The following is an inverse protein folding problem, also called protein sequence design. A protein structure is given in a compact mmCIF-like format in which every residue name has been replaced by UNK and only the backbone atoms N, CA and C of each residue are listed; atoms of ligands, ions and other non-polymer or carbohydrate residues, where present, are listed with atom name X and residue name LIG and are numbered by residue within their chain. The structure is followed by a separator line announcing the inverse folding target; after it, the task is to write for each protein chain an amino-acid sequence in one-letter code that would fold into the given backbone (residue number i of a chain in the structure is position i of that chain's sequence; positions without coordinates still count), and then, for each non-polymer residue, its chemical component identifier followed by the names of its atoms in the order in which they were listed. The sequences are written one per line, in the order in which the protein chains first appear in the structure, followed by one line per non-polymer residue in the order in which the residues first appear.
data_IF_609364310070
#
_entry.id   IF_609364310070
#
_cell.length_a   1.000
_cell.length_b   1.000
_cell.length_c   1.000
_cell.angle_alpha   90.00
_cell.angle_beta   90.00
_cell.angle_gamma   90.00
#
_symmetry.space_group_name_H-M   'P 1'
#
loop_
_entity.id
_entity.type
_entity.pdbx_description
1 polymer ?
#
# COMPACT_ATOMS: atom_id res chain seq x y z
N UNK A 1 -3.51 -10.84 -10.77
CA UNK A 1 -3.90 -9.59 -11.90
C UNK A 1 -2.96 -9.18 -12.66
N UNK A 2 -2.17 -8.36 -12.57
CA UNK A 2 -1.14 -8.03 -13.72
C UNK A 2 -0.43 -9.46 -14.52
N UNK A 3 -0.21 -10.64 -13.98
CA UNK A 3 0.03 -12.12 -14.66
C UNK A 3 -1.46 -12.42 -15.57
N UNK A 4 -2.35 -11.48 -15.32
CA UNK A 4 -4.01 -12.10 -15.37
C UNK A 4 -4.49 -11.04 -16.84
N UNK A 5 -3.86 -9.64 -16.70
CA UNK A 5 -4.19 -9.01 -17.79
C UNK A 5 -3.27 -9.35 -19.07
N UNK A 6 -3.92 -8.64 -20.24
CA UNK A 6 -3.38 -9.04 -21.94
C UNK A 6 -2.54 -7.55 -21.44
N UNK A 7 -2.84 -6.51 -21.65
CA UNK A 7 -1.72 -5.37 -21.20
C UNK A 7 -1.12 -5.15 -20.12
N UNK A 8 -0.94 -4.85 -18.75
CA UNK A 8 -0.33 -4.71 -17.76
C UNK A 8 0.01 -3.10 -17.59
N UNK A 9 0.58 -2.74 -18.69
CA UNK A 9 1.16 -1.84 -18.39
C UNK A 9 0.32 -0.34 -19.07
N UNK A 10 -0.47 -0.96 -19.73
CA UNK A 10 -2.28 0.43 -19.86
C UNK A 10 -3.21 -0.23 -19.06
N UNK A 11 -3.51 -1.16 -18.66
CA UNK A 11 -4.89 -1.29 -18.38
C UNK A 11 -4.74 -1.36 -17.04
N UNK A 12 -4.05 -1.98 -16.33
CA UNK A 12 -3.87 -1.29 -14.80
C UNK A 12 -4.15 -0.03 -14.43
N UNK A 13 -3.14 0.96 -14.97
CA UNK A 13 -2.95 2.38 -14.28
C UNK A 13 -4.86 3.01 -14.86
N UNK A 14 -5.02 2.66 -15.94
CA UNK A 14 -6.36 3.11 -16.79
C UNK A 14 -7.30 2.52 -15.53
N UNK A 15 -7.58 0.91 -15.71
CA UNK A 15 -8.47 0.45 -13.91
C UNK A 15 -8.24 1.01 -13.32
N UNK A 16 -7.50 1.70 -12.42
CA UNK A 16 -6.87 2.13 -11.20
C UNK A 16 -7.56 3.35 -10.89
N UNK A 17 -7.38 4.39 -11.87
CA UNK A 17 -7.68 6.01 -11.96
C UNK A 17 -9.26 5.54 -12.60
N UNK A 18 -9.77 5.29 -13.22
CA UNK A 18 -10.92 4.77 -13.65
C UNK A 18 -11.61 4.48 -12.70
N UNK A 19 -11.47 3.42 -11.76
CA UNK A 19 -12.62 2.88 -10.83
C UNK A 19 -12.43 3.66 -9.69
N UNK A 20 -11.47 4.63 -9.14
CA UNK A 20 -11.23 5.00 -8.53
C UNK A 20 -11.90 6.73 -8.46
N UNK A 21 -11.94 7.09 -9.38
CA UNK A 21 -12.91 8.47 -9.96
C UNK A 21 -14.25 7.97 -10.01
N UNK A 22 -14.65 7.26 -10.48
CA UNK A 22 -16.13 6.71 -10.46
C UNK A 22 -16.53 6.50 -9.15
N UNK A 23 -15.85 5.75 -7.75
CA UNK A 23 -15.92 5.35 -6.58
C UNK A 23 -15.86 7.36 -5.73
N UNK A 24 -15.03 7.88 -6.10
CA UNK A 24 -15.52 8.91 -5.51
C UNK A 24 -16.68 10.19 -6.14
N UNK A 25 -16.49 9.84 -7.49
CA UNK A 25 -17.91 10.95 -7.56
C UNK A 25 -19.02 10.13 -6.68
N UNK A 26 -19.57 9.12 -6.98
CA UNK A 26 -20.39 7.53 -5.99
C UNK A 26 -20.72 8.08 -4.74
N UNK A 27 -19.31 8.05 -3.55
CA UNK A 27 -19.24 8.92 -2.48
C UNK A 27 -19.69 10.42 -2.07
N UNK A 28 -19.61 11.21 -3.28
CA UNK A 28 -20.14 12.22 -2.70
C UNK A 28 -21.28 13.11 -3.26
N UNK A 29 -22.05 12.13 -4.26
CA UNK A 29 -23.32 11.82 -4.47
C UNK A 29 -23.83 11.03 -3.04
N UNK A 30 -23.87 10.03 -2.77
CA UNK A 30 -23.92 9.76 -1.56
C UNK A 30 -23.96 9.79 0.07
N UNK A 31 -22.89 11.26 0.10
CA UNK A 31 -23.07 12.36 0.72
C UNK A 31 -23.81 13.41 1.01
N UNK A 32 -23.25 13.78 -0.31
CA UNK A 32 -25.15 14.75 -0.37
C UNK A 32 -26.12 14.10 -0.41
N UNK A 33 -26.75 12.92 -0.91
CA UNK A 33 -28.10 12.93 -0.52
C UNK A 33 -28.20 12.53 1.03
N UNK A 34 -27.59 12.23 1.39
CA UNK A 34 -27.59 11.77 2.99
C UNK A 34 -27.99 13.13 3.51
N UNK A 35 -27.02 14.17 3.68
CA UNK A 35 -27.18 15.44 3.75
C UNK A 35 -28.56 15.49 4.15
N UNK A 36 -28.81 16.20 2.53
CA UNK A 36 -30.61 16.27 1.98
C UNK A 36 -31.56 15.69 2.82
N UNK A 37 -31.23 14.18 3.13
CA UNK A 37 -31.82 13.66 4.16
C UNK A 37 -32.38 14.10 5.62
N UNK A 38 -31.12 13.76 6.04
CA UNK A 38 -31.08 13.89 7.56
C UNK A 38 -30.39 15.33 8.29
N UNK A 39 -30.26 16.27 8.79
CA UNK A 39 -29.70 17.12 9.67
C UNK A 39 -28.65 16.35 10.11
N UNK A 40 -27.10 16.81 9.74
CA UNK A 40 -26.29 15.98 10.09
C UNK A 40 -25.74 15.53 11.62
N UNK A 41 -26.68 16.20 12.58
CA UNK A 41 -26.16 16.03 13.96
C UNK A 41 -27.49 14.78 14.32
N UNK A 42 -27.95 13.99 13.64
CA UNK A 42 -29.16 13.31 13.32
C UNK A 42 -28.38 11.71 12.50
N UNK A 43 -27.10 11.87 12.24
CA UNK A 43 -26.85 10.81 11.49
C UNK A 43 -25.85 9.67 12.65
N UNK A 44 -26.84 8.57 12.50
CA UNK A 44 -26.12 7.26 13.24
C UNK A 44 -24.35 7.03 12.57
N UNK A 45 -23.54 6.96 13.06
CA UNK A 45 -22.23 6.65 12.45
C UNK A 45 -22.40 5.11 12.26
N UNK A 46 -22.73 4.51 13.08
CA UNK A 46 -22.98 3.06 12.56
C UNK A 46 -23.82 2.43 11.02
N UNK A 47 -25.26 3.13 10.76
CA UNK A 47 -25.96 2.87 10.02
C UNK A 47 -26.73 4.01 9.40
N UNK A 48 -25.82 4.80 8.99
CA UNK A 48 -26.06 5.98 8.55
C UNK A 48 -27.17 5.61 7.64
N UNK A 49 -27.42 5.35 6.20
CA UNK A 49 -28.35 5.15 5.34
C UNK A 49 -29.53 4.54 5.85
N UNK A 50 -29.66 3.26 6.36
CA UNK A 50 -30.64 2.50 7.17
C UNK A 50 -31.25 3.74 8.00
N UNK A 51 -31.26 4.27 9.07
CA UNK A 51 -31.62 5.13 10.05
C UNK A 51 -32.25 6.28 9.39
N UNK A 52 -31.32 6.84 7.93
CA UNK A 52 -32.27 7.97 7.37
C UNK A 52 -33.56 7.51 6.59
N UNK A 53 -33.45 6.45 6.03
CA UNK A 53 -34.91 5.21 5.61
C UNK A 53 -35.86 5.22 5.87
N UNK A 54 -35.30 4.73 7.20
CA UNK A 54 -36.50 4.65 8.56
C UNK A 54 -36.92 5.86 8.61
N UNK A 55 -36.29 7.18 9.32
CA UNK A 55 -36.94 8.18 9.55
C UNK A 55 -37.65 9.18 8.82
N UNK A 56 -37.70 8.42 7.18
CA UNK A 56 -38.45 8.69 5.84
C UNK A 56 -39.95 8.04 6.24
N UNK A 57 -39.69 6.94 6.35
CA UNK A 57 -41.22 5.77 6.67
C UNK A 57 -40.77 4.76 5.05
N UNK A 58 -39.72 4.90 4.80
CA UNK A 58 -39.40 4.21 3.46
C UNK A 58 -38.89 3.07 4.20
N UNK A 59 -39.41 2.27 4.42
CA UNK A 59 -39.19 0.51 4.93
C UNK A 59 -38.98 -0.03 4.09
N UNK A 60 -39.32 -0.41 2.74
CA UNK A 60 -38.96 -1.07 1.56
C UNK A 60 -37.44 -0.77 0.97
N UNK A 61 -37.10 0.60 1.11
CA UNK A 61 -35.88 0.92 0.53
C UNK A 61 -34.30 0.67 1.67
N UNK A 62 -34.87 0.67 2.73
CA UNK A 62 -33.99 0.26 4.39
C UNK A 62 -33.22 -1.09 3.78
N UNK A 63 -34.64 -2.03 3.61
CA UNK A 63 -33.96 -3.55 3.26
C UNK A 63 -32.76 -3.67 1.75
N UNK A 64 -33.33 -3.01 1.23
CA UNK A 64 -32.36 -2.90 -0.16
C UNK A 64 -31.18 -2.85 0.20
N UNK A 65 -31.15 -1.60 0.72
CA UNK A 65 -29.66 -0.87 1.25
C UNK A 65 -29.27 -1.64 1.99
N UNK A 66 -29.58 -2.42 2.67
CA UNK A 66 -28.87 -3.42 3.72
C UNK A 66 -28.38 -4.46 3.11
N UNK A 67 -29.68 -5.27 2.34
CA UNK A 67 -28.98 -6.13 1.60
C UNK A 67 -27.44 -6.54 0.40
N UNK A 68 -27.66 -4.76 -0.02
CA UNK A 68 -26.59 -4.27 -0.98
C UNK A 68 -25.24 -4.43 -0.23
N UNK A 69 -25.72 -3.57 1.07
CA UNK A 69 -24.67 -3.19 1.99
C UNK A 69 -23.76 -4.98 2.53
N UNK A 70 -24.53 -5.72 2.88
CA UNK A 70 -23.87 -6.98 3.59
C UNK A 70 -23.26 -7.53 2.00
N UNK A 71 -23.53 -7.94 0.77
CA UNK A 71 -23.26 -8.37 -0.34
C UNK A 71 -21.87 -7.77 -0.94
N UNK A 72 -22.23 -6.25 -0.80
CA UNK A 72 -20.62 -5.46 -1.25
C UNK A 72 -19.88 -5.95 0.07
N UNK A 73 -20.24 -5.99 1.10
CA UNK A 73 -18.69 -6.02 1.85
C UNK A 73 -18.31 -7.60 2.44
N UNK A 74 -19.14 -8.90 1.98
CA UNK A 74 -19.01 -9.93 1.85
C UNK A 74 -18.23 -10.29 0.28
N UNK A 75 -18.22 -9.17 -0.83
CA UNK A 75 -17.44 -9.54 -1.84
C UNK A 75 -16.03 -8.68 -1.88
N UNK A 76 -15.87 -7.78 -0.67
CA UNK A 76 -14.83 -7.20 -0.25
C UNK A 76 -13.86 -7.92 0.49
N UNK A 77 -14.41 -8.69 1.08
CA UNK A 77 -13.60 -9.84 2.19
C UNK A 77 -13.26 -10.70 1.56
N UNK A 78 -14.24 -11.28 0.65
CA UNK A 78 -13.45 -12.24 0.36
C UNK A 78 -12.37 -12.22 -1.09
N UNK A 79 -12.58 -10.72 -1.72
CA UNK A 79 -11.49 -10.30 -2.84
C UNK A 79 -10.01 -9.84 -1.69
N UNK A 80 -9.99 -9.37 -0.14
CA UNK A 80 -9.08 -9.09 0.46
C UNK A 80 -8.56 -11.39 0.63
N UNK A 81 -9.16 -11.70 1.11
CA UNK A 81 -8.67 -13.06 1.30
C UNK A 81 -8.17 -13.68 0.99
N UNK A 82 -8.71 -13.35 -0.55
CA UNK A 82 -7.92 -14.28 -1.39
C UNK A 82 -6.50 -13.74 -2.23
N UNK A 83 -6.47 -12.14 -2.57
CA UNK A 83 -5.44 -11.58 -1.94
C UNK A 83 -4.15 -11.84 -1.19
N UNK A 84 -4.31 -11.59 0.42
CA UNK A 84 -3.68 -12.27 1.19
C UNK A 84 -2.92 -13.80 1.12
N UNK A 85 -3.96 -14.69 1.08
CA UNK A 85 -3.32 -15.67 0.29
C UNK A 85 -2.86 -16.00 -0.73
N UNK A 86 -2.30 -15.19 -1.55
CA UNK A 86 -1.38 -15.35 -2.72
C UNK A 86 -0.21 -14.61 -2.25
N UNK A 87 -0.55 -13.60 -1.69
CA UNK A 87 0.91 -12.83 -1.13
C UNK A 87 1.97 -13.47 0.16
N UNK A 88 0.97 -14.40 0.96
CA UNK A 88 1.28 -15.26 1.81
C UNK A 88 2.11 -16.59 1.55
N UNK A 89 1.44 -17.07 0.20
CA UNK A 89 2.49 -18.48 -0.67
C UNK A 89 3.82 -17.66 -1.24
N UNK A 90 3.75 -16.68 -1.53
CA UNK A 90 4.80 -15.71 -2.42
C UNK A 90 5.80 -15.92 -1.42
N UNK A 91 5.45 -15.06 -0.16
CA UNK A 91 6.36 -15.26 0.88
C UNK A 91 6.78 -16.34 1.64
N UNK A 92 6.35 -17.45 1.59
CA UNK A 92 6.42 -18.80 1.99
C UNK A 92 7.34 -19.68 1.15
N UNK A 93 7.59 -18.92 -0.41
CA UNK A 93 8.01 -19.91 -1.03
C UNK A 93 9.72 -19.20 -0.86
N UNK A 94 9.62 -17.80 -1.17
CA UNK A 94 11.21 -17.53 -0.33
C UNK A 94 11.72 -18.07 1.20
N UNK A 95 11.21 -19.09 1.65
CA UNK A 95 11.01 -19.43 2.72
C UNK A 95 10.97 -18.66 4.20
N UNK A 96 10.80 -17.90 4.03
CA UNK A 96 10.32 -16.67 5.36
C UNK A 96 9.44 -17.05 6.31
N UNK A 97 8.84 -18.29 5.51
CA UNK A 97 7.58 -18.49 6.77
C UNK A 97 7.98 -20.52 6.43
N UNK A 98 7.05 -20.83 7.19
CA UNK A 98 6.65 -22.05 7.38
C UNK A 98 6.41 -23.31 5.36
N UNK A 99 7.48 -23.85 5.11
CA UNK A 99 6.62 -24.24 3.65
C UNK A 99 5.75 -25.17 3.63
N UNK A 100 5.30 -25.52 4.38
CA UNK A 100 3.40 -25.93 4.17
C UNK A 100 2.86 -24.78 4.03
N UNK A 101 3.23 -23.76 3.88
CA UNK A 101 1.96 -22.32 3.83
C UNK A 101 2.42 -22.52 1.96
N UNK A 102 3.19 -22.87 1.42
CA UNK A 102 3.50 -22.79 0.50
C UNK A 102 3.22 -23.34 -0.62
N UNK A 103 2.17 -24.95 0.18
CA UNK A 103 1.30 -25.71 -0.51
C UNK A 103 0.21 -25.18 -0.81
N UNK A 104 0.16 -25.69 -2.68
CA UNK A 104 -1.16 -25.23 -3.65
C UNK A 104 -1.45 -26.69 -3.74
N UNK A 105 -3.35 -26.83 -3.72
CA UNK A 105 -3.75 -28.04 -4.02
C UNK A 105 -4.03 -27.98 -5.20
N UNK A 106 -3.34 -29.55 -5.76
CA UNK A 106 -3.51 -29.60 -7.04
C UNK A 106 -4.62 -29.24 -7.93
N UNK A 107 -5.37 -29.44 -7.43
CA UNK A 107 -7.07 -29.72 -7.99
C UNK A 107 -7.75 -28.56 -8.15
N UNK A 108 -7.49 -27.52 -6.97
CA UNK A 108 -8.14 -26.81 -7.27
C UNK A 108 -7.29 -24.84 -7.36
N UNK A 109 -5.95 -25.63 -7.58
CA UNK A 109 -5.15 -24.24 -8.08
C UNK A 109 -4.97 -23.36 -6.50
N UNK A 110 -5.74 -23.27 -5.76
CA UNK A 110 -5.57 -22.34 -4.24
C UNK A 110 -4.88 -22.94 -3.15
N UNK A 111 -4.05 -22.10 -2.55
CA UNK A 111 -3.66 -21.96 -1.34
C UNK A 111 -4.36 -22.35 -0.26
N UNK A 112 -4.91 -23.19 0.22
CA UNK A 112 -6.38 -23.38 0.72
C UNK A 112 -4.86 -23.93 2.50
N UNK A 113 -4.16 -23.85 2.05
CA UNK A 113 -3.38 -23.68 3.91
C UNK A 113 -3.14 -22.63 4.27
N UNK A 114 -2.85 -21.70 3.36
CA UNK A 114 -2.58 -20.25 3.84
C UNK A 114 -3.71 -19.26 3.93
N UNK A 115 -4.44 -19.55 3.00
CA UNK A 115 -5.96 -18.81 3.36
C UNK A 115 -6.57 -19.27 4.70
N UNK A 116 -6.49 -20.69 5.04
CA UNK A 116 -7.18 -20.62 6.71
C UNK A 116 -6.45 -20.30 7.34
N UNK A 117 -5.21 -20.30 7.63
CA UNK A 117 -4.27 -19.88 8.81
C UNK A 117 -4.49 -17.83 8.65
N UNK A 118 -4.71 -17.83 7.67
CA UNK A 118 -5.09 -15.92 7.45
C UNK A 118 -5.99 -15.35 8.09
N UNK A 119 -7.24 -16.11 7.48
CA UNK A 119 -8.65 -16.14 7.95
C UNK A 119 -8.78 -16.60 9.39
N UNK A 120 -8.38 -17.28 9.69
CA UNK A 120 -8.27 -17.73 11.18
C UNK A 120 -7.66 -17.06 12.03
N UNK A 121 -6.60 -16.43 11.46
CA UNK A 121 -5.49 -15.14 12.49
C UNK A 121 -6.77 -13.70 12.65
N UNK A 122 -7.19 -13.53 11.69
CA UNK A 122 -7.83 -12.45 11.24
C UNK A 122 -9.15 -12.32 11.78
N UNK A 123 -10.13 -13.37 12.07
CA UNK A 123 -11.04 -13.95 12.56
C UNK A 123 -11.03 -13.71 14.54
N UNK A 124 -9.51 -14.29 15.08
CA UNK A 124 -9.32 -14.20 15.89
C UNK A 124 -9.17 -12.27 16.72
N UNK A 125 -8.16 -11.81 15.80
CA UNK A 125 -8.18 -10.38 15.91
C UNK A 125 -9.03 -9.93 15.64
N UNK A 126 -10.07 -9.89 14.67
CA UNK A 126 -11.64 -9.44 15.06
C UNK A 126 -11.99 -9.64 15.97
N UNK A 127 -12.52 -10.96 17.00
CA UNK A 127 -13.61 -10.70 17.94
C UNK A 127 -12.70 -10.45 19.06
N UNK A 128 -11.93 -10.01 19.57
CA UNK A 128 -10.83 -9.58 20.46
C UNK A 128 -10.33 -8.00 20.43
N UNK A 129 -11.01 -7.76 19.28
CA UNK A 129 -10.32 -6.06 19.10
C UNK A 129 -11.59 -5.15 18.86
N UNK A 130 -11.71 -3.61 19.40
CA UNK A 130 -12.96 -2.78 18.52
C UNK A 130 -13.00 -2.47 17.35
N UNK A 131 -13.47 -2.11 16.42
CA UNK A 131 -13.63 -1.83 15.15
C UNK A 131 -13.25 -0.05 15.14
N UNK A 132 -12.87 0.43 15.97
CA UNK A 132 -13.03 1.84 16.27
C UNK A 132 -11.03 1.68 16.13
N UNK A 133 -10.52 1.06 17.20
CA UNK A 133 -9.33 0.63 17.04
C UNK A 133 -8.25 -0.38 16.01
N UNK A 134 -9.36 -0.97 14.97
CA UNK A 134 -8.68 -1.46 14.01
C UNK A 134 -8.81 -0.68 13.00
N UNK A 135 -9.69 0.16 12.94
CA UNK A 135 -9.82 1.64 11.91
C UNK A 135 -8.70 2.08 11.98
N UNK A 136 -8.61 2.94 13.14
CA UNK A 136 -7.28 3.58 13.31
C UNK A 136 -6.06 3.02 13.08
N UNK A 137 -5.72 1.66 13.29
CA UNK A 137 -4.76 0.75 12.66
C UNK A 137 -4.41 1.16 11.67
N UNK A 138 -5.46 0.30 10.59
CA UNK A 138 -5.71 0.48 9.72
C UNK A 138 -5.20 1.63 8.46
N UNK A 139 -5.73 3.00 9.23
CA UNK A 139 -5.72 3.90 8.76
C UNK A 139 -4.03 4.41 8.72
N UNK A 140 -3.65 4.12 10.11
CA UNK A 140 -1.92 4.48 10.42
C UNK A 140 -1.33 3.78 9.34
N UNK A 141 -1.46 2.25 9.01
CA UNK A 141 -0.57 1.97 8.49
C UNK A 141 -0.75 1.92 6.66
N UNK A 142 -1.81 1.99 5.86
CA UNK A 142 -2.21 2.77 4.69
C UNK A 142 -1.57 4.11 4.48
N UNK A 143 -1.73 5.18 5.11
CA UNK A 143 -1.25 5.87 5.16
C UNK A 143 0.41 6.25 5.07
N UNK A 144 1.12 5.23 6.05
CA UNK A 144 2.62 5.28 6.08
C UNK A 144 2.78 4.26 4.48
N UNK A 145 2.27 3.34 4.16
CA UNK A 145 2.57 2.54 3.04
C UNK A 145 2.15 3.78 1.86
N UNK A 146 1.47 4.42 1.52
CA UNK A 146 0.81 5.24 0.59
C UNK A 146 2.18 6.52 0.44
N UNK A 147 2.76 6.93 1.88
CA UNK A 147 3.77 8.10 1.89
C UNK A 147 5.35 7.19 1.35
N UNK A 148 5.49 5.81 1.37
CA UNK A 148 6.48 5.03 1.49
C UNK A 148 6.82 5.31 -0.19
N UNK A 149 5.10 4.84 -0.62
CA UNK A 149 5.13 4.45 -2.30
C UNK A 149 5.38 5.89 -2.89
N UNK A 150 4.80 6.83 -2.74
CA UNK A 150 5.17 8.40 -3.31
C UNK A 150 6.43 8.67 -3.13
N UNK A 151 7.34 8.58 -2.22
CA UNK A 151 9.17 8.32 -2.10
C UNK A 151 9.54 7.75 -2.79
N UNK A 152 9.23 6.20 -3.15
CA UNK A 152 9.78 5.35 -3.79
C UNK A 152 9.59 5.88 -5.05
N UNK A 153 8.19 6.30 -5.72
CA UNK A 153 8.38 7.01 -7.24
C UNK A 153 9.31 8.62 -7.31
N UNK A 154 9.64 9.09 -6.37
CA UNK A 154 10.30 9.91 -6.33
C UNK A 154 12.23 9.40 -6.38
N UNK A 155 12.35 8.51 -5.98
CA UNK A 155 13.58 7.85 -5.90
C UNK A 155 13.77 7.17 -7.12
N UNK A 156 12.67 5.89 -7.55
CA UNK A 156 12.69 5.75 -9.08
C UNK A 156 12.77 6.85 -10.12
N UNK A 157 12.45 7.95 -9.94
CA UNK A 157 12.53 9.09 -10.89
C UNK A 157 13.42 9.86 -11.02
N UNK A 158 14.48 10.03 -9.71
CA UNK A 158 15.62 10.74 -10.14
C UNK A 158 16.95 9.92 -9.66
N UNK A 159 16.77 8.57 -9.03
CA UNK A 159 17.88 7.89 -9.03
C UNK A 159 17.84 6.65 -9.69
N UNK A 160 19.52 6.45 -10.64
CA UNK A 160 19.55 5.02 -11.45
C UNK A 160 20.79 4.83 -10.71
N UNK A 161 20.92 3.66 -10.22
CA UNK A 161 22.33 2.70 -9.85
C UNK A 161 22.56 2.80 -10.97
N UNK A 162 24.22 2.87 -10.65
CA UNK A 162 25.18 3.22 -11.75
C UNK A 162 25.58 4.37 -12.38
N UNK A 163 24.53 5.32 -12.64
CA UNK A 163 24.76 6.26 -13.72
C UNK A 163 24.64 7.79 -12.74
N UNK A 164 24.11 7.95 -11.82
CA UNK A 164 23.88 9.26 -10.80
C UNK A 164 25.18 8.87 -10.03
N UNK A 165 25.74 10.18 -10.26
CA UNK A 165 26.60 10.82 -9.31
C UNK A 165 26.20 10.54 -7.87
N UNK A 166 27.51 10.66 -6.79
CA UNK A 166 27.05 11.01 -5.64
C UNK A 166 26.65 12.10 -5.07
N UNK A 167 26.83 13.29 -5.94
CA UNK A 167 26.55 14.73 -5.24
C UNK A 167 24.89 15.15 -6.00
N UNK A 168 24.63 14.51 -6.88
CA UNK A 168 22.85 14.38 -7.39
C UNK A 168 22.20 13.78 -6.50
N UNK A 169 22.56 12.20 -5.82
CA UNK A 169 22.21 11.88 -5.23
C UNK A 169 21.90 12.12 -3.75
N UNK A 170 23.06 12.61 -3.31
CA UNK A 170 23.04 12.99 -1.86
C UNK A 170 21.88 14.28 -1.76
N UNK A 171 22.03 15.12 -2.91
CA UNK A 171 20.70 16.46 -3.37
C UNK A 171 19.13 16.12 -3.55
N UNK A 172 19.61 14.64 -3.74
CA UNK A 172 17.77 14.13 -3.33
C UNK A 172 17.41 13.55 -2.72
N UNK A 173 18.49 13.08 -1.82
CA UNK A 173 18.32 12.63 -0.12
C UNK A 173 17.78 14.07 0.45
N UNK A 174 18.54 15.05 0.23
CA UNK A 174 18.20 16.31 0.93
C UNK A 174 16.94 16.90 0.79
N UNK A 175 16.78 17.07 -0.57
CA UNK A 175 15.29 17.18 -0.90
C UNK A 175 13.95 16.65 -0.26
N UNK A 176 14.07 15.48 -0.51
CA UNK A 176 13.23 14.32 0.16
C UNK A 176 13.38 14.55 1.41
N UNK A 177 14.68 14.64 2.12
CA UNK A 177 14.22 14.99 3.95
C UNK A 177 13.61 16.26 3.92
N UNK A 178 13.98 17.55 3.45
CA UNK A 178 13.18 18.73 3.59
C UNK A 178 11.74 18.84 3.36
N UNK A 179 11.91 17.80 2.12
CA UNK A 179 9.60 17.67 2.60
C UNK A 179 9.19 16.68 3.13
N UNK A 180 9.98 15.83 3.89
CA UNK A 180 9.17 14.78 4.87
C UNK A 180 9.29 16.04 5.94
N UNK A 181 10.41 16.73 6.76
CA UNK A 181 10.32 17.23 7.88
C UNK A 181 9.62 18.80 7.62
N UNK A 182 9.18 19.06 6.66
CA UNK A 182 8.48 20.37 6.37
C UNK A 182 7.02 20.06 6.91
N UNK A 183 6.76 18.36 6.34
CA UNK A 183 5.36 17.82 6.03
C UNK A 183 5.35 17.23 7.71
N UNK A 184 5.86 17.16 8.03
CA UNK A 184 6.15 16.73 9.78
C UNK A 184 5.50 17.96 11.08
N UNK A 185 6.93 18.70 10.53
CA UNK A 185 6.49 20.20 11.15
C UNK A 185 5.09 20.21 11.02
N UNK A 186 4.46 21.10 9.87
CA UNK A 186 2.90 21.16 9.67
C UNK A 186 2.05 20.21 10.54
N UNK A 187 2.33 19.16 10.44
CA UNK A 187 1.53 18.31 11.70
C UNK A 187 1.57 18.39 12.99
N UNK A 188 3.25 18.44 13.47
CA UNK A 188 3.25 18.80 14.88
C UNK A 188 2.88 20.17 15.31
N UNK A 189 2.84 21.36 14.53
CA UNK A 189 2.06 22.37 14.93
C UNK A 189 0.82 22.24 15.08
N UNK A 190 0.21 21.26 13.84
CA UNK A 190 -1.68 21.17 14.19
C UNK A 190 -1.76 20.33 15.07
N UNK A 191 -0.83 19.19 16.22
CA UNK A 191 -1.34 18.41 16.74
C UNK A 191 -1.04 19.31 18.52
N UNK A 192 0.09 20.23 18.50
CA UNK A 192 0.46 20.66 19.56
C UNK A 192 -0.37 22.27 19.88
N UNK A 193 -0.16 23.00 18.79
CA UNK A 193 -1.01 23.87 19.28
C UNK A 193 -2.65 24.15 19.28
N UNK A 194 -3.29 24.72 20.46
CA UNK A 194 -4.59 24.34 20.66
C UNK A 194 -4.86 26.33 19.88
N UNK A 195 -4.54 26.96 19.75
CA UNK A 195 -5.25 27.93 18.76
C UNK A 195 -4.43 27.78 17.47
N UNK A 196 -5.44 28.20 16.56
CA UNK A 196 -5.58 28.20 15.34
C UNK A 196 -4.71 29.09 14.45
N UNK A 197 -3.65 28.97 14.46
CA UNK A 197 -2.46 30.29 14.27
C UNK A 197 -1.89 29.63 12.44
N UNK A 198 -3.21 30.47 11.69
CA UNK A 198 -2.67 30.31 10.33
C UNK A 198 -1.12 30.76 10.09
N UNK A 199 -0.22 31.06 10.70
CA UNK A 199 1.10 31.80 10.45
C UNK A 199 2.34 30.38 10.69
N UNK A 200 2.18 29.29 11.17
CA UNK A 200 3.15 27.99 11.14
C UNK A 200 2.13 27.37 9.37
N UNK A 201 0.90 27.21 9.18
CA UNK A 201 1.19 26.77 7.91
C UNK A 201 1.31 27.73 6.74
N UNK A 202 1.35 29.06 6.86
CA UNK A 202 2.04 30.67 5.87
C UNK A 202 3.49 29.88 6.13
N UNK A 203 4.22 29.45 6.70
CA UNK A 203 6.00 29.11 6.98
C UNK A 203 5.81 27.79 6.38
N UNK A 204 5.43 26.89 6.71
CA UNK A 204 5.64 25.36 6.18
C UNK A 204 4.90 25.10 4.93
N UNK A 205 4.45 25.58 4.43
CA UNK A 205 3.44 25.59 3.13
C UNK A 205 4.60 26.45 2.20
N UNK A 206 5.26 27.14 1.99
CA UNK A 206 6.27 27.86 1.70
C UNK A 206 7.39 26.57 1.16
N UNK A 207 7.79 26.46 2.32
CA UNK A 207 9.09 26.06 2.57
C UNK A 207 8.83 24.09 1.67
N UNK A 208 7.89 23.74 1.81
CA UNK A 208 7.57 22.36 1.17
C UNK A 208 7.36 22.66 -0.18
N UNK A 209 7.04 23.73 -0.93
CA UNK A 209 6.63 24.38 -2.07
C UNK A 209 8.15 24.56 -2.51
N UNK A 210 8.77 25.47 -2.23
CA UNK A 210 10.31 25.47 -2.39
C UNK A 210 11.17 24.32 -3.01
N UNK A 211 10.98 23.15 -1.55
CA UNK A 211 12.09 22.26 -1.49
C UNK A 211 10.89 21.24 -2.73
N UNK A 212 10.33 21.45 -3.27
CA UNK A 212 9.10 20.27 -4.11
C UNK A 212 10.11 21.04 -5.69
N UNK A 213 9.98 22.53 -5.71
CA UNK A 213 10.62 23.15 -6.71
C UNK A 213 12.01 23.10 -6.96
N UNK A 214 12.97 23.40 -5.70
CA UNK A 214 14.07 22.59 -5.38
C UNK A 214 14.57 21.27 -6.23
N UNK A 215 13.85 20.55 -6.21
CA UNK A 215 13.53 18.85 -6.45
C UNK A 215 13.57 18.42 -8.32
N UNK A 216 12.61 19.87 -8.20
CA UNK A 216 12.37 19.91 -10.04
C UNK A 216 13.49 20.49 -10.82
N UNK A 217 14.33 21.47 -9.92
CA UNK A 217 14.79 22.34 -11.00
C UNK A 217 16.89 21.91 -10.99
N UNK A 218 16.95 21.29 -9.50
CA UNK A 218 18.02 20.69 -9.30
C UNK A 218 18.42 19.64 -9.64
N UNK A 219 17.72 18.63 -9.70
CA UNK A 219 18.07 17.22 -9.71
C UNK A 219 17.80 16.59 -11.12
N UNK A 220 18.71 16.27 -11.93
CA UNK A 220 18.33 15.98 -13.08
C UNK A 220 17.41 14.84 -13.43
N UNK A 221 16.58 14.66 -13.90
CA UNK A 221 15.40 13.60 -14.32
C UNK A 221 16.19 12.20 -14.74
N UNK A 222 16.36 10.91 -14.05
CA UNK A 222 17.41 9.96 -14.12
C UNK A 222 16.27 9.17 -15.27
N UNK A 223 15.32 9.00 -15.05
CA UNK A 223 14.33 8.30 -15.95
C UNK A 223 13.12 9.08 -16.95
N UNK A 224 13.21 8.64 -17.64
CA UNK A 224 11.70 9.37 -18.79
C UNK A 224 10.82 7.37 -18.94
N UNK A 225 9.67 7.71 -18.08
CA UNK A 225 8.73 6.34 -18.51
C UNK A 225 8.65 5.87 -20.31
N UNK A 226 8.59 4.58 -20.39
CA UNK A 226 8.08 4.36 -21.67
C UNK A 226 6.86 4.33 -22.11
N UNK A 227 5.72 3.94 -21.22
CA UNK A 227 4.89 3.23 -21.14
C UNK A 227 3.68 4.65 -20.17
N UNK A 228 3.54 4.17 -18.95
CA UNK A 228 2.65 5.00 -18.25
C UNK A 228 3.77 5.32 -17.40
N UNK A 229 3.57 7.24 -16.80
CA UNK A 229 4.49 8.03 -15.96
C UNK A 229 3.24 8.70 -15.60
N UNK A 230 3.51 8.56 -14.08
CA UNK A 230 2.47 9.64 -13.15
C UNK A 230 2.68 11.10 -13.62
N UNK A 231 1.37 11.68 -13.95
CA UNK A 231 1.07 13.28 -14.50
C UNK A 231 1.83 14.27 -13.35
N UNK A 232 2.41 15.03 -13.51
CA UNK A 232 3.19 15.68 -12.62
C UNK A 232 4.47 15.67 -11.54
N UNK A 233 5.12 14.53 -11.96
CA UNK A 233 6.45 14.33 -11.06
C UNK A 233 7.10 15.62 -11.30
N UNK A 234 7.46 16.24 -9.93
CA UNK A 234 7.78 15.76 -8.48
C UNK A 234 6.53 16.17 -7.67
N UNK A 235 5.48 17.45 -8.13
CA UNK A 235 4.28 17.42 -7.84
C UNK A 235 2.78 16.41 -7.02
N UNK A 236 3.07 15.99 -7.45
CA UNK A 236 1.93 14.75 -7.31
C UNK A 236 2.28 14.12 -6.35
N UNK A 237 3.74 13.34 -5.82
CA UNK A 237 3.86 13.04 -5.31
C UNK A 237 4.60 13.64 -4.08
N UNK A 238 5.18 14.68 -4.34
CA UNK A 238 5.42 15.36 -2.97
C UNK A 238 4.33 15.80 -2.15
N UNK A 239 2.73 16.61 -2.73
CA UNK A 239 1.85 16.38 -2.44
C UNK A 239 0.74 15.38 -1.83
N UNK A 240 1.19 13.96 -2.64
CA UNK A 240 0.75 13.24 -1.74
C UNK A 240 1.12 12.80 -0.05
N UNK A 241 2.83 13.28 0.21
CA UNK A 241 3.46 12.83 1.11
C UNK A 241 2.51 13.67 2.22
N UNK A 242 2.75 14.93 1.62
CA UNK A 242 2.52 16.30 2.75
C UNK A 242 1.13 15.73 3.12
N UNK A 243 0.31 15.54 2.06
CA UNK A 243 -1.50 15.00 2.53
C UNK A 243 -1.02 13.85 3.52
N UNK A 244 -0.77 12.73 3.16
CA UNK A 244 -0.44 11.59 4.03
C UNK A 244 -0.22 12.21 5.64
N UNK A 245 0.78 12.93 5.61
CA UNK A 245 1.29 12.66 6.78
C UNK A 245 0.48 13.61 7.82
N UNK A 246 -0.06 15.12 7.04
CA UNK A 246 -1.28 15.94 7.69
C UNK A 246 -2.64 15.02 8.51
N UNK A 247 -2.42 13.94 7.35
CA UNK A 247 -3.61 13.31 7.72
C UNK A 247 -3.52 12.32 9.47
N UNK A 248 -2.09 11.46 8.92
CA UNK A 248 -1.75 11.03 10.07
C UNK A 248 -1.60 11.77 11.20
N UNK A 249 -1.17 13.15 11.39
CA UNK A 249 -1.45 13.65 12.57
C UNK A 249 -2.52 14.25 13.37
N UNK A 250 -4.23 14.25 12.55
CA UNK A 250 -5.25 14.02 12.43
C UNK A 250 -5.96 13.13 13.42
N UNK A 251 -5.12 11.77 13.46
CA UNK A 251 -5.01 11.04 14.62
C UNK A 251 -4.75 10.17 15.55
N UNK A 252 -5.67 10.23 16.23
CA UNK A 252 -5.11 10.15 18.16
C UNK A 252 -4.24 9.46 18.66
N UNK A 253 -3.49 10.21 19.59
CA UNK A 253 -2.11 9.93 20.00
C UNK A 253 -2.30 8.44 20.61
N UNK A 254 -3.03 7.99 21.33
CA UNK A 254 -3.20 6.96 22.10
C UNK A 254 -3.80 5.53 21.20
N UNK A 255 -4.26 5.86 19.53
CA UNK A 255 -3.63 4.75 18.44
C UNK A 255 -2.33 4.71 17.85
N UNK A 256 -1.77 5.79 18.17
CA UNK A 256 -0.24 5.56 17.40
C UNK A 256 0.47 5.29 18.60
N UNK A 257 0.03 5.02 19.82
CA UNK A 257 0.91 4.32 21.29
C UNK A 257 0.42 2.96 20.89
N UNK A 258 -0.62 2.56 20.45
CA UNK A 258 -1.03 1.29 20.38
C UNK A 258 -0.69 0.18 18.95
N UNK A 259 -0.53 1.27 18.11
CA UNK A 259 0.00 0.71 16.59
C UNK A 259 1.98 0.91 17.18
N UNK A 260 2.30 1.51 17.53
CA UNK A 260 4.08 0.92 17.96
C UNK A 260 4.12 0.19 19.00
N UNK A 261 3.13 -0.18 19.49
CA UNK A 261 3.64 -1.45 20.61
C UNK A 261 3.32 -2.28 19.58
N UNK A 262 2.14 -2.83 19.05
CA UNK A 262 1.69 -4.22 18.08
C UNK A 262 2.66 -3.90 16.98
N UNK A 263 3.20 -3.12 16.21
CA UNK A 263 4.36 -3.24 15.50
C UNK A 263 5.39 -3.70 16.04
N UNK A 264 5.91 -3.02 17.66
CA UNK A 264 7.56 -3.57 18.02
C UNK A 264 7.16 -5.11 18.42
N UNK A 265 6.20 -5.66 18.65
CA UNK A 265 5.83 -6.75 19.08
C UNK A 265 5.67 -8.03 17.61
N UNK A 266 5.56 -7.47 16.51
CA UNK A 266 5.90 -8.07 15.27
C UNK A 266 7.34 -7.79 14.91
N UNK A 267 7.95 -6.57 15.01
CA UNK A 267 9.53 -6.68 14.31
C UNK A 267 10.12 -7.30 15.72
N UNK A 268 10.01 -7.46 16.43
CA UNK A 268 10.78 -8.69 17.46
C UNK A 268 10.26 -10.16 16.90
N UNK A 269 9.37 -10.46 16.73
CA UNK A 269 8.68 -11.16 16.29
C UNK A 269 9.47 -11.68 14.63
N UNK A 270 9.89 -11.03 14.14
CA UNK A 270 10.16 -11.06 12.78
C UNK A 270 12.12 -11.01 13.02
N UNK A 271 12.62 -10.28 14.12
CA UNK A 271 14.10 -10.07 14.14
C UNK A 271 14.30 -11.71 14.76
N UNK A 272 13.55 -12.70 15.82
CA UNK A 272 13.70 -13.77 16.27
C UNK A 272 13.77 -14.80 15.65
N UNK A 273 12.43 -14.27 14.76
CA UNK A 273 11.88 -15.97 14.10
C UNK A 273 12.01 -15.73 12.63
N UNK A 274 12.06 -14.69 11.90
CA UNK A 274 11.83 -14.09 10.32
C UNK A 274 13.51 -14.03 10.23
N UNK A 275 14.46 -13.64 11.08
CA UNK A 275 15.96 -13.16 10.68
C UNK A 275 16.51 -14.86 10.60
N UNK A 276 16.47 -15.36 12.17
CA UNK A 276 17.09 -16.83 11.93
C UNK A 276 16.84 -17.59 10.94
N UNK A 277 15.59 -17.54 10.60
CA UNK A 277 15.24 -18.45 9.24
C UNK A 277 15.44 -18.27 8.22
N UNK A 278 15.93 -16.46 7.61
CA UNK A 278 16.24 -15.78 7.05
C UNK A 278 17.44 -16.33 6.64
N UNK A 279 18.62 -16.25 7.16
CA UNK A 279 19.70 -16.50 8.10
C UNK A 279 20.35 -18.07 7.61
N UNK A 280 19.21 -18.84 8.04
CA UNK A 280 19.50 -20.12 8.03
C UNK A 280 19.37 -20.27 6.62
N UNK A 281 18.10 -20.52 5.98
CA UNK A 281 18.41 -19.93 4.59
C UNK A 281 19.09 -19.53 3.97
N UNK A 282 19.76 -18.76 3.89
CA UNK A 282 21.15 -18.26 3.05
C UNK A 282 22.10 -18.31 3.48
N UNK A 283 22.55 -19.19 4.68
CA UNK A 283 23.23 -20.12 4.43
C UNK A 283 23.56 -21.22 3.79
N UNK A 284 22.25 -22.12 4.05
CA UNK A 284 21.85 -23.37 3.08
C UNK A 284 21.86 -22.88 1.83
N UNK A 285 22.00 -21.97 1.19
CA UNK A 285 22.16 -21.37 0.00
C UNK A 285 23.58 -21.79 -0.46
N UNK A 286 24.69 -21.22 0.70
CA UNK A 286 26.07 -21.22 0.41
C UNK A 286 26.53 -21.97 0.34
N UNK A 287 26.46 -23.18 0.94
CA UNK A 287 26.29 -24.31 1.53
C UNK A 287 26.54 -25.45 0.26
N UNK A 288 25.07 -25.67 0.05
CA UNK A 288 24.25 -26.23 -1.68
C UNK A 288 25.25 -25.71 -2.98
N UNK A 289 25.50 -24.52 -2.70
CA UNK A 289 26.35 -24.20 -4.19
C UNK A 289 27.50 -24.70 -4.22
N UNK A 290 28.40 -24.24 -2.67
CA UNK A 290 29.63 -25.09 -2.17
C UNK A 290 29.82 -26.10 -2.38
N UNK A 291 28.33 -27.59 -2.57
CA UNK A 291 28.54 -28.91 -2.30
C UNK A 291 28.05 -29.34 -3.73
N UNK A 292 28.38 -28.32 -4.67
CA UNK A 292 27.96 -29.44 -5.96
C UNK A 292 27.11 -30.15 -6.59
N UNK A 293 25.61 -29.61 -6.73
CA UNK A 293 24.83 -30.20 -7.14
C UNK A 293 23.07 -29.30 -7.50
N UNK A 294 23.02 -29.15 -8.53
CA UNK A 294 21.69 -28.80 -9.28
C UNK A 294 22.49 -29.18 -10.52
N UNK A 295 21.66 -30.20 -11.15
CA UNK A 295 21.08 -30.33 -12.78
C UNK A 295 20.46 -29.75 -13.21
N UNK A 296 20.82 -29.08 -14.42
CA UNK A 296 20.28 -28.47 -15.18
C UNK A 296 18.36 -28.51 -15.46
N UNK A 297 17.52 -27.75 -15.03
CA UNK A 297 15.86 -28.44 -15.17
C UNK A 297 15.41 -27.49 -15.62
N UNK A 298 15.99 -25.90 -15.95
CA UNK A 298 14.99 -24.97 -16.57
C UNK A 298 15.77 -24.39 -17.94
N UNK A 299 16.18 -24.95 -18.37
CA UNK A 299 16.58 -24.82 -20.05
C UNK A 299 16.36 -25.66 -20.31
N UNK A 300 15.09 -25.56 -21.79
CA UNK A 300 14.39 -26.61 -22.47
C UNK A 300 15.38 -26.70 -23.61
N UNK A 301 15.53 -27.97 -24.73
CA UNK A 301 16.93 -27.83 -25.68
C UNK A 301 17.05 -26.56 -26.49
N UNK A 302 17.80 -25.84 -26.46
CA UNK A 302 18.24 -25.22 -27.62
C UNK A 302 18.58 -25.55 -29.01
N UNK A 303 17.67 -25.38 -30.10
CA UNK A 303 18.03 -26.13 -31.01
C UNK A 303 19.25 -24.94 -31.56
N UNK A 304 20.30 -25.84 -31.27
CA UNK A 304 21.40 -25.14 -32.11
C UNK A 304 21.74 -25.46 -33.73
N UNK A 305 20.88 -24.87 -34.67
CA UNK A 305 21.10 -25.33 -36.07
C UNK A 305 21.92 -23.94 -36.64
N UNK A 306 23.01 -23.70 -36.67
CA UNK A 306 24.01 -23.17 -37.48
C UNK A 306 25.17 -23.72 -37.82
N UNK A 307 24.65 -24.66 -38.55
CA UNK A 307 26.11 -25.39 -39.70
C UNK A 307 26.93 -24.01 -40.45
N UNK A 308 27.87 -23.51 -40.15
CA UNK A 308 29.17 -23.11 -41.17
C UNK A 308 29.73 -24.21 -41.46
N UNK A 309 29.42 -24.39 -43.17
CA UNK A 309 30.27 -24.85 -44.28
C UNK A 309 31.45 -23.56 -44.51
N UNK A 310 32.21 -24.07 -44.30
CA UNK A 310 33.37 -23.20 -45.53
C UNK A 310 34.30 -24.66 -46.15
N UNK A 311 33.74 -24.35 -47.62
CA UNK A 311 34.01 -25.01 -48.96
C UNK A 311 35.82 -24.79 -49.01
N UNK A 312 36.57 -25.53 -49.65
CA UNK A 312 37.74 -25.95 -49.93
C UNK A 312 38.75 -26.54 -49.18
#
# INVERSE_FOLDING_TARGET
MAEETKNPARDIPIGLVGSMTIITVAYCLLAMALCLMQPYQQIDPNAPFLVAFEAIGMNWAKYIVAIGGLEGMTTVLLAIVVGQARYLTHIARTRMMPHWLAQINPKTGTPINATIVTLAATAIIAFFTELDILTNLAAISTLFIFTLVAIALLVRRYHVSGVTTPADRNKLIICIAFILVSSAATTAYWALSSDNDWIAYAITAPIWFLATLALQVIVPKARTPKLWGVPLVPWLPSASIAINIFTLGSIDRASFIRFAVRTGIVLIYYFLVGLHASYDTAKGHGENQAAGGYWNAEEGPVSSNYTTNPSS
#
